data_IF_226406261006
#
_entry.id   IF_226406261006
#
_cell.length_a   1.000
_cell.length_b   1.000
_cell.length_c   1.000
_cell.angle_alpha   90.00
_cell.angle_beta   90.00
_cell.angle_gamma   90.00
#
_symmetry.space_group_name_H-M   'P 1'
#
loop_
_entity.id
_entity.type
_entity.pdbx_description
1 polymer ?
#
# COMPACT_ATOMS: atom_id res chain seq x y z
N UNK A 1 16.24 -8.37 5.87
CA UNK A 1 16.99 -8.59 7.09
C UNK A 1 17.08 -6.78 7.37
N UNK A 2 17.56 -6.48 8.34
CA UNK A 2 17.96 -4.84 8.54
C UNK A 2 18.68 -4.14 7.62
N UNK A 3 19.86 -4.74 7.62
CA UNK A 3 20.73 -4.22 6.06
C UNK A 3 19.99 -4.07 4.57
N UNK A 4 19.18 -5.09 4.68
CA UNK A 4 18.36 -4.96 2.96
C UNK A 4 17.31 -3.73 3.00
N UNK A 5 16.73 -3.79 4.37
CA UNK A 5 15.24 -3.16 4.69
C UNK A 5 15.93 -1.64 4.54
N UNK A 6 17.45 -1.19 5.13
CA UNK A 6 17.84 0.28 5.72
C UNK A 6 17.91 1.10 4.57
N UNK A 7 18.46 0.81 2.92
CA UNK A 7 18.40 1.97 2.08
C UNK A 7 16.93 2.03 1.84
N UNK A 8 15.94 1.54 1.50
CA UNK A 8 14.84 1.71 0.90
C UNK A 8 14.12 2.64 2.09
N UNK A 9 14.17 2.00 3.58
CA UNK A 9 13.59 2.70 4.70
C UNK A 9 13.75 4.11 4.86
N UNK A 10 15.03 4.25 4.51
CA UNK A 10 16.14 5.55 4.22
C UNK A 10 15.64 6.69 3.39
N UNK A 11 15.77 5.97 1.62
CA UNK A 11 15.05 6.61 0.72
C UNK A 11 13.77 7.16 0.78
N UNK A 12 12.89 6.45 1.78
CA UNK A 12 11.15 7.08 1.93
C UNK A 12 10.84 7.87 2.96
N UNK A 13 12.20 8.31 4.04
CA UNK A 13 12.37 9.31 4.81
C UNK A 13 11.40 8.00 5.91
N UNK A 14 11.50 6.95 5.87
CA UNK A 14 11.15 6.22 7.28
C UNK A 14 11.69 6.10 8.24
N UNK A 15 13.65 6.36 7.67
CA UNK A 15 14.52 6.60 8.93
C UNK A 15 15.26 7.44 8.77
N UNK A 16 15.79 7.81 9.98
CA UNK A 16 17.12 9.53 9.81
C UNK A 16 18.12 8.73 8.89
N UNK A 17 18.77 9.11 8.51
CA UNK A 17 19.98 9.52 7.55
C UNK A 17 21.22 8.56 7.98
N UNK A 18 21.72 7.35 7.81
CA UNK A 18 22.78 6.73 8.15
C UNK A 18 22.18 5.72 9.93
N UNK A 19 20.98 5.53 9.85
CA UNK A 19 20.45 4.99 11.18
C UNK A 19 19.97 3.34 10.48
N UNK A 20 20.18 2.19 11.27
CA UNK A 20 19.24 1.37 11.17
C UNK A 20 18.49 1.00 12.17
N UNK A 21 17.23 0.37 11.02
CA UNK A 21 16.01 0.00 12.10
C UNK A 21 16.40 -1.27 13.06
N UNK A 22 16.16 -1.09 14.20
CA UNK A 22 16.11 -2.72 14.96
C UNK A 22 15.46 -3.21 14.12
N UNK A 23 15.26 -5.05 15.23
CA UNK A 23 14.71 -5.75 15.12
C UNK A 23 12.94 -5.61 14.94
N UNK A 24 12.60 -5.36 15.75
CA UNK A 24 11.41 -4.56 16.45
C UNK A 24 10.69 -3.40 15.39
N UNK A 25 11.45 -2.47 14.93
CA UNK A 25 10.71 -1.60 14.08
C UNK A 25 10.51 -2.27 13.28
N UNK A 26 11.64 -3.30 12.66
CA UNK A 26 11.19 -4.19 11.49
C UNK A 26 9.85 -5.05 11.63
N UNK A 27 9.71 -5.61 12.45
CA UNK A 27 7.91 -5.78 12.75
C UNK A 27 7.16 -4.59 12.67
N UNK A 28 7.21 -3.87 13.08
CA UNK A 28 5.70 -2.98 13.11
C UNK A 28 5.89 -1.75 11.35
N UNK A 29 7.04 -1.72 11.15
CA UNK A 29 6.99 -1.47 9.34
C UNK A 29 6.34 -2.78 8.62
N UNK A 30 6.77 -3.90 9.01
CA UNK A 30 5.82 -5.19 8.39
C UNK A 30 4.73 -5.23 8.62
N UNK A 31 4.32 -5.01 10.16
CA UNK A 31 2.90 -5.23 10.25
C UNK A 31 1.72 -4.00 9.69
N UNK A 32 2.34 -2.56 9.74
CA UNK A 32 1.97 -1.52 9.34
C UNK A 32 1.88 -1.82 7.66
N UNK A 33 2.68 -2.44 6.91
CA UNK A 33 2.52 -2.46 5.54
C UNK A 33 1.34 -3.48 5.12
N UNK A 34 1.60 -4.55 6.07
CA UNK A 34 0.48 -5.70 5.59
C UNK A 34 -0.89 -5.13 5.94
N UNK A 35 -1.23 -4.50 6.94
CA UNK A 35 -2.17 -3.77 7.20
C UNK A 35 -2.96 -2.32 6.24
N UNK A 36 -2.05 -2.10 5.42
CA UNK A 36 -2.37 -1.18 4.44
C UNK A 36 -2.52 -2.03 3.35
N UNK A 37 -1.95 -2.99 2.63
CA UNK A 37 -2.17 -4.07 1.69
C UNK A 37 -3.42 -4.51 2.12
N UNK A 38 -3.98 -4.56 3.24
CA UNK A 38 -5.54 -5.40 3.06
C UNK A 38 -6.21 -4.15 3.22
N UNK A 39 -6.53 -2.70 3.62
CA UNK A 39 -7.31 -1.97 2.90
C UNK A 39 -7.35 -1.85 1.35
N UNK A 40 -6.05 -1.71 0.76
CA UNK A 40 -5.93 -1.67 -0.21
C UNK A 40 -6.50 -3.55 -1.32
N UNK A 41 -6.28 -4.40 -0.79
CA UNK A 41 -7.13 -5.43 -1.21
C UNK A 41 -8.50 -5.31 -1.23
N UNK A 42 -9.28 -4.79 0.11
CA UNK A 42 -10.58 -4.48 -0.01
C UNK A 42 -11.54 -3.63 -1.17
N UNK A 43 -10.18 -2.63 -1.40
CA UNK A 43 -10.91 -1.76 -2.66
C UNK A 43 -10.73 -2.66 -3.56
N UNK A 44 -10.50 -3.34 -3.90
CA UNK A 44 -10.33 -4.54 -5.08
C UNK A 44 -10.98 -5.46 -5.42
N UNK A 45 -12.10 -5.38 -4.37
CA UNK A 45 -13.19 -6.53 -3.79
C UNK A 45 -12.48 -7.81 -3.58
N UNK A 46 -12.02 -7.35 -2.61
CA UNK A 46 -11.31 -8.42 -1.14
C UNK A 46 -12.42 -8.45 -0.42
N UNK A 47 -11.72 -9.41 0.74
CA UNK A 47 -12.53 -9.51 1.67
C UNK A 47 -12.46 -8.01 2.75
N UNK A 48 -13.41 -7.83 3.74
CA UNK A 48 -13.10 -6.65 4.50
C UNK A 48 -11.47 -7.30 5.50
N UNK A 49 -10.56 -6.20 5.63
CA UNK A 49 -9.78 -6.48 6.79
C UNK A 49 -10.45 -7.04 8.32
N UNK A 50 -10.07 -8.14 8.65
CA UNK A 50 -10.36 -8.29 10.36
C UNK A 50 -9.39 -7.61 11.36
N UNK A 51 -9.76 -7.16 12.37
CA UNK A 51 -9.52 -6.60 13.53
C UNK A 51 -7.78 -6.53 13.62
N UNK A 52 -7.90 -7.88 13.86
CA UNK A 52 -6.25 -8.43 14.19
C UNK A 52 -5.30 -7.84 12.86
N UNK A 53 -5.31 -7.55 11.43
CA UNK A 53 -5.22 -7.28 10.72
C UNK A 53 -4.93 -5.90 10.68
N UNK A 54 -5.85 -5.16 11.12
CA UNK A 54 -5.49 -3.29 11.64
C UNK A 54 -5.19 -2.87 12.66
N UNK A 55 -4.82 -4.05 13.52
CA UNK A 55 -3.96 -3.56 14.96
C UNK A 55 -2.72 -3.44 14.56
N UNK A 56 -1.94 -3.32 13.65
CA UNK A 56 -0.72 -2.38 13.64
C UNK A 56 -0.91 -0.89 13.31
N UNK A 57 -2.32 -0.89 12.53
CA UNK A 57 -2.65 1.06 12.05
C UNK A 57 -3.13 1.29 13.30
N UNK A 58 -4.01 0.86 14.32
CA UNK A 58 -4.62 0.96 15.51
C UNK A 58 -3.31 0.99 16.30
N UNK A 59 -2.12 0.59 16.48
CA UNK A 59 -0.77 0.62 17.10
C UNK A 59 -0.63 2.22 17.00
N UNK A 60 -0.56 2.34 15.71
CA UNK A 60 0.49 3.68 15.18
C UNK A 60 -0.05 4.88 15.73
N UNK A 61 -1.69 4.64 15.12
CA UNK A 61 -2.73 5.76 15.92
C UNK A 61 -3.17 6.01 16.89
N UNK A 62 -2.74 4.91 18.10
CA UNK A 62 -2.68 5.45 19.46
C UNK A 62 -1.54 5.86 20.07
N UNK A 63 -0.07 5.65 19.52
CA UNK A 63 1.06 6.18 20.37
C UNK A 63 1.44 7.29 19.61
N UNK A 64 1.25 7.47 17.99
CA UNK A 64 1.71 8.89 17.43
C UNK A 64 0.76 9.84 17.48
N UNK A 65 0.68 11.06 17.96
CA UNK A 65 0.46 12.40 18.22
C UNK A 65 0.58 13.10 16.74
N UNK A 66 -0.74 13.62 16.19
CA UNK A 66 -1.14 14.96 15.14
C UNK A 66 -1.22 16.07 16.30
N UNK A 67 -0.79 17.03 15.17
CA UNK A 67 -1.31 18.26 15.73
C UNK A 67 -1.54 18.95 14.13
N UNK A 68 -2.20 20.00 14.47
CA UNK A 68 -3.19 20.82 13.68
C UNK A 68 -1.89 22.20 13.32
N UNK A 69 -1.73 22.24 11.68
CA UNK A 69 -0.71 23.55 11.27
C UNK A 69 -1.41 24.35 10.15
N UNK A 70 -0.60 25.33 9.92
CA UNK A 70 -1.41 26.07 8.88
C UNK A 70 0.04 26.07 7.81
N UNK A 71 -0.13 25.47 6.60
CA UNK A 71 1.02 25.87 5.75
C UNK A 71 1.23 27.36 5.18
N UNK A 72 2.39 27.27 3.87
CA UNK A 72 2.40 28.77 3.75
C UNK A 72 1.47 29.40 2.92
N UNK A 73 0.83 28.47 2.35
CA UNK A 73 -0.78 28.97 1.82
C UNK A 73 -1.50 28.90 2.16
N UNK A 74 -1.56 29.08 3.94
CA UNK A 74 -2.62 29.01 4.78
C UNK A 74 -3.56 28.25 4.86
N UNK A 75 -3.42 26.78 4.18
CA UNK A 75 -4.31 25.69 4.25
C UNK A 75 -4.67 24.96 5.95
N UNK A 76 -5.22 24.59 6.33
CA UNK A 76 -5.02 23.76 7.89
C UNK A 76 -4.92 21.99 7.69
N UNK A 77 -3.85 22.07 7.93
CA UNK A 77 -3.48 20.29 7.45
C UNK A 77 -2.94 19.94 9.04
N UNK A 78 -3.20 18.48 9.73
CA UNK A 78 -2.66 17.70 10.18
C UNK A 78 -1.01 17.43 9.96
N UNK A 79 -0.33 17.32 10.45
CA UNK A 79 0.99 16.82 11.03
C UNK A 79 1.39 16.03 11.92
N UNK A 80 2.08 14.99 11.74
CA UNK A 80 2.83 14.10 13.18
C UNK A 80 3.40 14.67 13.99
N UNK A 81 3.90 14.28 15.57
CA UNK A 81 4.45 14.98 16.27
C UNK A 81 6.00 13.96 16.77
N UNK A 82 7.02 15.14 15.85
CA UNK A 82 8.49 14.54 16.35
C UNK A 82 9.10 13.30 15.25
N UNK A 83 10.31 13.27 15.18
CA UNK A 83 11.44 12.66 14.14
C UNK A 83 11.41 11.43 14.04
N UNK A 84 10.53 10.44 14.71
CA UNK A 84 10.36 9.52 14.86
C UNK A 84 9.95 8.38 14.79
N UNK A 85 9.97 6.50 14.12
CA UNK A 85 9.35 5.54 13.17
C UNK A 85 7.77 6.05 13.59
N UNK A 86 6.88 5.80 14.78
CA UNK A 86 5.60 5.83 14.51
C UNK A 86 4.99 7.32 14.05
N UNK A 87 5.41 8.52 14.47
CA UNK A 87 5.51 9.61 13.49
C UNK A 87 5.77 9.49 11.98
N UNK A 88 6.43 8.63 11.17
CA UNK A 88 6.77 8.97 10.15
C UNK A 88 5.53 7.50 9.82
N UNK A 89 5.08 6.95 9.93
CA UNK A 89 3.87 6.32 10.28
C UNK A 89 2.77 6.91 9.90
N UNK A 90 2.23 7.65 11.44
CA UNK A 90 1.35 8.33 11.02
C UNK A 90 0.84 9.43 10.02
N UNK A 91 2.41 10.52 9.41
CA UNK A 91 2.24 10.82 8.36
C UNK A 91 1.79 10.01 7.25
N UNK A 92 2.40 8.50 7.25
CA UNK A 92 1.50 7.96 6.05
C UNK A 92 -0.26 7.88 6.58
N UNK A 93 -0.50 7.37 7.57
CA UNK A 93 -2.12 7.28 8.11
C UNK A 93 -2.47 8.78 7.40
N UNK A 94 -1.94 9.90 7.55
CA UNK A 94 -2.94 11.04 7.54
C UNK A 94 -3.05 10.88 5.82
N UNK A 95 -2.02 10.66 5.31
CA UNK A 95 -2.17 10.78 3.75
C UNK A 95 -3.10 9.77 3.63
N UNK A 96 -3.24 8.28 3.87
CA UNK A 96 -4.13 7.30 3.20
C UNK A 96 -5.81 8.32 3.78
N UNK A 97 -5.89 8.70 5.08
CA UNK A 97 -7.13 9.71 5.76
C UNK A 97 -7.44 10.70 4.49
N UNK A 98 -6.49 11.66 3.88
CA UNK A 98 -7.21 12.21 3.26
C UNK A 98 -7.20 12.06 1.60
N UNK A 99 -6.77 10.65 1.48
CA UNK A 99 -7.02 9.76 0.32
C UNK A 99 -8.55 9.34 0.03
N UNK A 100 -8.86 8.74 1.64
CA UNK A 100 -10.47 8.41 1.47
C UNK A 100 -11.14 9.55 1.33
N UNK A 101 -10.68 10.82 2.37
CA UNK A 101 -11.56 11.72 1.98
C UNK A 101 -11.85 12.73 0.60
N UNK A 102 -10.94 12.58 0.10
CA UNK A 102 -10.91 13.34 -1.14
C UNK A 102 -11.41 12.07 -1.89
N UNK A 103 -11.43 10.73 -1.59
CA UNK A 103 -12.12 9.82 -3.30
C UNK A 103 -10.78 9.20 -3.74
N UNK A 104 -9.33 9.61 -3.61
CA UNK A 104 -8.51 8.99 -4.40
C UNK A 104 -7.65 7.59 -3.86
N UNK A 105 -8.05 7.46 -2.63
CA UNK A 105 -8.20 6.04 -1.90
C UNK A 105 -8.36 4.99 -2.83
N UNK A 106 -9.70 5.05 -3.49
CA UNK A 106 -10.05 3.80 -4.44
C UNK A 106 -9.48 3.37 -5.86
N UNK A 107 -8.35 4.78 -6.07
CA UNK A 107 -7.37 4.22 -7.36
C UNK A 107 -6.12 3.35 -6.69
N UNK A 108 -6.13 3.75 -5.19
CA UNK A 108 -5.34 2.13 -4.88
C UNK A 108 -5.39 1.32 -5.01
N UNK A 109 -4.92 0.02 -5.73
CA UNK A 109 -5.82 -1.13 -5.90
C UNK A 109 -4.74 -2.88 -6.00
N UNK A 110 -5.10 -3.84 -5.87
CA UNK A 110 -4.01 -5.00 -5.64
C UNK A 110 -4.75 -5.74 -7.10
N UNK A 111 -2.99 -5.95 -7.99
CA UNK A 111 -3.00 -6.51 -9.03
C UNK A 111 -4.25 -8.16 -9.16
N UNK A 112 -4.86 -7.94 -10.20
CA UNK A 112 -5.59 -9.11 -10.37
C UNK A 112 -5.08 -10.10 -10.89
N UNK A 113 -3.82 -10.34 -11.01
CA UNK A 113 -2.91 -11.79 -11.28
C UNK A 113 -2.27 -11.90 -10.01
N UNK A 114 -3.26 -13.22 -9.71
CA UNK A 114 -2.80 -14.30 -8.20
C UNK A 114 -1.41 -14.55 -8.31
N UNK A 115 -0.77 -14.30 -9.33
CA UNK A 115 0.59 -14.41 -9.11
C UNK A 115 1.47 -13.43 -8.66
N UNK A 116 0.95 -11.97 -8.67
CA UNK A 116 1.16 -11.06 -8.56
C UNK A 116 1.13 -9.78 -7.17
N UNK A 117 -0.15 -10.21 -7.06
CA UNK A 117 -0.94 -9.51 -6.14
C UNK A 117 -0.38 -7.99 -5.80
N UNK A 118 0.60 -7.19 -6.11
CA UNK A 118 1.27 -5.97 -6.35
C UNK A 118 0.37 -5.09 -5.88
N UNK A 119 0.43 -4.06 -5.03
CA UNK A 119 -0.66 -2.85 -4.45
C UNK A 119 0.17 -2.06 -5.87
N UNK A 120 -1.00 -1.05 -6.09
CA UNK A 120 -0.41 -0.14 -7.44
C UNK A 120 -1.66 0.96 -7.17
N UNK A 121 -1.10 2.10 -8.13
CA UNK A 121 -2.20 3.34 -7.69
C UNK A 121 -2.46 3.29 -9.48
N UNK A 122 -4.14 3.57 -9.46
CA UNK A 122 -4.87 3.20 -11.05
C UNK A 122 -4.19 5.01 -11.50
N UNK A 123 -3.19 4.97 -12.22
CA UNK A 123 -3.33 6.27 -13.58
C UNK A 123 -4.19 6.02 -14.51
N UNK A 124 -5.05 5.22 -15.28
CA UNK A 124 -5.70 4.86 -16.38
C UNK A 124 -6.43 6.13 -15.95
N UNK A 125 -7.26 6.76 -17.10
CA UNK A 125 -8.02 7.63 -17.61
C UNK A 125 -9.14 7.56 -16.92
N UNK A 126 -9.52 6.41 -16.72
CA UNK A 126 -11.09 5.93 -16.50
C UNK A 126 -10.88 5.20 -14.86
N UNK A 127 -9.90 5.27 -14.61
CA UNK A 127 -9.52 4.42 -13.28
C UNK A 127 -9.76 2.67 -13.43
N UNK A 128 -10.12 2.19 -14.35
CA UNK A 128 -10.12 0.95 -14.73
C UNK A 128 -8.92 0.15 -14.79
N UNK A 129 -8.18 0.31 -14.51
CA UNK A 129 -7.31 -0.69 -14.79
C UNK A 129 -7.70 -2.00 -13.47
N UNK A 130 -7.02 -3.27 -13.64
CA UNK A 130 -7.01 -4.29 -12.81
C UNK A 130 -5.87 -4.73 -12.87
N UNK A 131 -4.77 -4.30 -13.48
CA UNK A 131 -3.61 -4.68 -13.66
C UNK A 131 -2.49 -3.75 -13.00
N UNK A 132 -1.26 -3.75 -12.40
CA UNK A 132 -0.54 -3.44 -12.18
C UNK A 132 0.40 -2.14 -12.69
N UNK A 133 0.40 -3.51 -14.36
CA UNK A 133 1.48 -3.14 -15.53
C UNK A 133 0.33 -4.25 -16.66
N UNK A 134 0.47 -3.54 -17.84
CA UNK A 134 -0.57 -4.01 -18.92
C UNK A 134 0.31 -5.15 -19.62
N UNK A 135 1.77 -4.38 -20.05
CA UNK A 135 2.92 -5.41 -20.45
C UNK A 135 3.04 -6.69 -19.72
N UNK A 136 3.08 -6.54 -18.41
CA UNK A 136 3.63 -8.10 -17.82
C UNK A 136 2.59 -8.84 -16.85
N UNK A 137 1.75 -7.66 -16.48
CA UNK A 137 0.33 -8.81 -15.92
C UNK A 137 -0.86 -9.24 -16.62
N UNK A 138 -1.18 -8.01 -17.30
CA UNK A 138 -2.56 -8.32 -18.00
C UNK A 138 -2.12 -8.79 -19.22
N UNK A 139 -0.51 -9.10 -20.41
CA UNK A 139 -0.28 -10.21 -21.19
C UNK A 139 -0.38 -11.60 -20.66
N UNK A 140 0.45 -11.50 -19.79
CA UNK A 140 0.54 -13.08 -19.16
C UNK A 140 -1.10 -13.57 -18.61
N UNK A 141 -2.04 -12.92 -18.17
CA UNK A 141 -3.56 -13.58 -17.89
C UNK A 141 -4.20 -13.95 -19.37
N UNK A 142 -4.19 -12.79 -20.14
CA UNK A 142 -4.61 -12.44 -21.33
C UNK A 142 -3.91 -13.89 -22.34
N UNK A 143 -2.83 -14.42 -22.30
CA UNK A 143 -2.05 -15.33 -23.22
C UNK A 143 -2.28 -16.58 -22.37
N UNK A 144 -2.38 -16.63 -20.91
CA UNK A 144 -2.60 -17.80 -20.09
C UNK A 144 -4.56 -18.71 -20.39
N UNK A 145 -5.49 -17.27 -20.78
CA UNK A 145 -6.77 -17.32 -21.01
C UNK A 145 -6.77 -18.07 -22.86
N UNK A 146 -5.60 -17.54 -23.29
CA UNK A 146 -5.87 -17.74 -24.70
C UNK A 146 -5.51 -19.22 -25.04
N UNK A 147 -4.53 -19.57 -24.55
CA UNK A 147 -3.85 -21.19 -24.36
C UNK A 147 -4.73 -21.84 -23.36
N UNK A 148 -5.77 -21.70 -22.80
CA UNK A 148 -6.59 -22.43 -22.18
C UNK A 148 -7.68 -22.65 -23.28
N UNK A 149 -8.58 -21.48 -24.13
CA UNK A 149 -9.43 -21.87 -25.01
C UNK A 149 -8.57 -22.64 -25.63
N UNK A 150 -7.73 -22.78 -26.69
CA UNK A 150 -6.71 -23.17 -27.55
C UNK A 150 -7.21 -25.04 -27.28
N UNK A 151 -6.61 -25.14 -25.76
CA UNK A 151 -6.33 -26.70 -25.45
C UNK A 151 -7.64 -27.47 -25.45
N UNK A 152 -8.79 -26.67 -24.75
CA UNK A 152 -10.42 -26.98 -25.28
C UNK A 152 -10.61 -27.40 -26.30
N UNK A 153 -10.23 -26.35 -27.41
CA UNK A 153 -10.85 -26.51 -28.65
C UNK A 153 -9.88 -27.99 -29.66
N UNK A 154 -9.00 -28.25 -28.69
CA UNK A 154 -7.69 -28.93 -29.50
C UNK A 154 -7.94 -30.52 -29.05
N UNK A 155 -9.23 -30.71 -28.22
CA UNK A 155 -9.29 -32.03 -27.67
C UNK A 155 -10.62 -32.70 -27.98
N UNK A 156 -11.08 -33.43 -29.26
CA UNK A 156 -11.88 -34.43 -30.09
C UNK A 156 -11.71 -35.84 -29.38
N UNK A 157 -12.57 -36.11 -28.75
CA UNK A 157 -12.90 -37.63 -28.93
C UNK A 157 -11.68 -38.64 -29.46
#
# INVERSE_FOLDING_TARGET
DPASAQPWLEAQGLLSPGSFPTADELVTIRGFREALRALVAYNSGGPAPTEAQLAPLHGVAYVATAYVHLDADCTVCLAPVGDWLPGRLLALLLVVADAQRTGTWAHFKTCANDSCRRAFYDRSRNHRSTWCDMGRCGNKVNNRMFRARRSHRATPD
#
